data_IF_241489072320
#
_entry.id   IF_241489072320
#
_cell.length_a   1.000
_cell.length_b   1.000
_cell.length_c   1.000
_cell.angle_alpha   90.00
_cell.angle_beta   90.00
_cell.angle_gamma   90.00
#
_symmetry.space_group_name_H-M   'P 1'
#
loop_
_entity.id
_entity.type
_entity.pdbx_description
1 polymer ?
#
# COMPACT_ATOMS: atom_id res chain seq x y z
N UNK A 1 8.48 17.58 15.13
CA UNK A 1 9.31 16.25 15.68
C UNK A 1 8.56 15.47 13.93
N UNK A 2 10.17 14.71 13.67
CA UNK A 2 10.44 13.87 12.78
C UNK A 2 9.22 12.43 12.67
N UNK A 3 7.92 12.15 11.89
CA UNK A 3 7.08 10.75 12.68
C UNK A 3 7.98 9.95 12.75
N UNK A 4 7.64 8.67 13.42
CA UNK A 4 8.21 7.59 13.64
C UNK A 4 7.18 6.33 12.85
N UNK A 5 7.59 6.06 11.97
CA UNK A 5 7.27 4.57 11.32
C UNK A 5 7.76 3.33 11.13
N UNK A 6 6.79 2.43 11.35
CA UNK A 6 7.39 1.04 11.54
C UNK A 6 7.29 0.34 10.31
N UNK A 7 8.59 -0.03 10.14
CA UNK A 7 9.01 -0.99 8.95
C UNK A 7 8.48 -2.10 9.07
N UNK A 8 7.98 -2.64 8.25
CA UNK A 8 7.47 -4.78 8.23
C UNK A 8 7.90 -5.01 7.43
N UNK A 9 9.19 -6.18 7.40
CA UNK A 9 9.81 -6.78 6.08
C UNK A 9 8.90 -7.58 5.30
N UNK A 10 7.50 -8.26 6.06
CA UNK A 10 6.71 -9.14 5.79
C UNK A 10 7.22 -10.36 5.54
N UNK A 11 7.14 -11.81 4.54
CA UNK A 11 8.07 -12.77 4.02
C UNK A 11 9.36 -12.78 4.83
N UNK A 12 9.71 -13.06 5.49
CA UNK A 12 11.36 -13.53 6.21
C UNK A 12 12.22 -14.15 5.46
N UNK A 13 11.96 -15.12 4.69
CA UNK A 13 12.39 -16.53 3.37
C UNK A 13 12.71 -15.10 1.89
N UNK A 14 11.71 -14.18 1.86
CA UNK A 14 11.76 -13.36 0.45
C UNK A 14 12.76 -12.22 0.38
N UNK A 15 12.67 -11.27 -0.23
CA UNK A 15 13.46 -10.01 -0.09
C UNK A 15 13.01 -8.80 0.55
N UNK A 16 12.28 -8.86 1.29
CA UNK A 16 12.06 -7.85 2.48
C UNK A 16 13.26 -7.74 3.47
N UNK A 17 14.06 -8.77 3.80
CA UNK A 17 14.51 -8.67 5.12
C UNK A 17 16.03 -7.81 4.12
N UNK A 18 16.60 -8.54 2.99
CA UNK A 18 17.94 -7.58 2.60
C UNK A 18 17.15 -6.08 2.47
N UNK A 19 15.84 -5.71 1.69
CA UNK A 19 15.36 -4.11 1.20
C UNK A 19 15.76 -3.78 2.66
N UNK A 20 15.30 -3.90 3.50
CA UNK A 20 15.40 -3.35 4.99
C UNK A 20 16.70 -2.79 5.76
N UNK A 21 17.87 -3.88 5.21
CA UNK A 21 19.08 -3.52 5.73
C UNK A 21 19.74 -2.51 4.40
N UNK A 22 19.39 -2.47 3.32
CA UNK A 22 19.72 -1.67 2.22
C UNK A 22 19.15 -0.29 2.63
N UNK A 23 18.05 -0.41 2.94
CA UNK A 23 17.30 1.21 3.80
C UNK A 23 18.07 1.50 4.69
N UNK A 24 18.20 0.79 5.55
CA UNK A 24 19.28 1.20 7.04
C UNK A 24 20.59 2.02 6.52
N UNK A 25 21.42 1.46 5.52
CA UNK A 25 22.16 2.00 4.93
C UNK A 25 22.68 3.49 4.80
N UNK A 26 21.03 4.17 4.21
CA UNK A 26 20.75 5.68 4.12
C UNK A 26 21.04 6.62 5.28
N UNK A 27 21.19 7.20 5.35
CA UNK A 27 21.18 8.53 6.55
C UNK A 27 19.42 9.00 5.76
N UNK A 28 18.66 9.22 6.66
CA UNK A 28 17.28 10.12 6.79
C UNK A 28 16.89 11.39 7.11
N UNK A 29 16.40 11.95 6.80
CA UNK A 29 16.16 13.31 7.70
C UNK A 29 14.37 13.47 7.88
N UNK A 30 13.93 12.52 7.15
CA UNK A 30 12.53 12.78 6.90
C UNK A 30 11.51 11.55 7.79
N UNK A 31 12.04 11.11 8.33
CA UNK A 31 11.18 9.89 9.64
C UNK A 31 12.20 9.00 10.47
N UNK A 32 12.44 8.37 11.35
CA UNK A 32 12.35 7.50 12.29
C UNK A 32 12.05 6.02 11.76
N UNK A 33 12.51 5.41 11.36
CA UNK A 33 12.21 3.85 11.27
C UNK A 33 12.59 3.08 12.07
N UNK A 34 11.65 1.87 12.60
CA UNK A 34 11.16 1.03 13.63
C UNK A 34 11.18 -0.52 12.99
N UNK A 35 12.00 -1.03 12.85
CA UNK A 35 12.05 -2.48 12.27
C UNK A 35 10.79 -3.43 13.08
N UNK A 36 9.96 -4.36 12.81
CA UNK A 36 9.52 -5.63 13.05
C UNK A 36 9.84 -6.38 12.58
N UNK A 37 10.54 -7.45 13.20
CA UNK A 37 11.83 -8.53 12.35
C UNK A 37 12.10 -8.83 13.33
N UNK A 38 12.65 -10.34 12.74
CA UNK A 38 13.33 -11.04 13.61
C UNK A 38 14.69 -10.78 13.72
N UNK A 39 15.77 -10.35 14.66
CA UNK A 39 17.10 -9.97 14.40
C UNK A 39 17.75 -11.04 13.96
N UNK A 40 17.60 -12.47 13.69
CA UNK A 40 18.41 -13.47 13.32
C UNK A 40 18.64 -13.50 11.71
N UNK A 41 17.05 -12.91 11.39
CA UNK A 41 16.68 -12.81 9.61
C UNK A 41 17.47 -11.40 9.00
N UNK A 42 17.63 -10.40 9.83
CA UNK A 42 17.99 -9.31 9.47
C UNK A 42 19.65 -9.50 9.41
N UNK A 43 20.22 -10.25 10.36
CA UNK A 43 21.84 -10.39 10.10
C UNK A 43 22.04 -11.34 9.21
N UNK A 44 21.38 -12.11 9.25
CA UNK A 44 21.53 -12.90 7.91
C UNK A 44 21.45 -12.63 6.64
N UNK A 45 20.38 -11.44 6.27
CA UNK A 45 20.59 -10.78 5.50
C UNK A 45 21.85 -9.87 4.92
N UNK A 46 22.13 -9.12 6.03
CA UNK A 46 23.21 -8.23 6.19
C UNK A 46 24.28 -9.40 6.12
N UNK A 47 24.63 -10.33 6.14
CA UNK A 47 25.57 -10.77 5.98
C UNK A 47 25.47 -11.34 4.46
N UNK A 48 24.49 -11.81 3.80
CA UNK A 48 24.30 -11.86 2.30
C UNK A 48 24.67 -10.64 1.68
N UNK A 49 24.53 -10.01 2.27
CA UNK A 49 24.62 -8.91 1.25
C UNK A 49 26.07 -7.98 1.55
N UNK A 50 26.82 -8.61 2.47
CA UNK A 50 27.98 -7.99 2.76
C UNK A 50 27.87 -6.54 3.25
N UNK A 51 26.91 -6.38 4.26
CA UNK A 51 26.78 -4.98 4.38
C UNK A 51 26.79 -5.24 6.54
N UNK A 52 27.19 -4.27 7.15
CA UNK A 52 26.83 -4.04 8.46
C UNK A 52 25.60 -3.79 8.87
N UNK A 53 24.82 -4.15 9.49
CA UNK A 53 23.85 -3.51 10.58
C UNK A 53 23.96 -3.64 12.04
N UNK A 54 23.71 -2.52 12.45
CA UNK A 54 23.27 -3.05 14.57
C UNK A 54 22.07 -1.99 14.41
N UNK A 55 21.21 -3.36 15.39
CA UNK A 55 20.11 -3.21 15.59
C UNK A 55 19.99 -2.73 17.08
N UNK A 56 19.41 -1.40 17.03
CA UNK A 56 18.87 -0.82 18.15
C UNK A 56 17.94 -0.99 18.90
N UNK A 57 17.62 -0.85 19.97
CA UNK A 57 16.17 -0.85 20.81
C UNK A 57 15.53 0.25 20.21
N UNK A 58 14.53 0.15 20.09
CA UNK A 58 13.08 0.94 19.54
C UNK A 58 13.52 2.19 19.59
N UNK A 59 13.35 3.05 20.69
CA UNK A 59 13.22 4.05 21.40
C UNK A 59 14.99 4.90 20.67
N UNK A 60 15.67 4.25 20.55
CA UNK A 60 17.38 5.18 20.14
C UNK A 60 17.05 4.94 18.47
N UNK A 61 17.45 6.33 18.31
CA UNK A 61 17.72 6.94 17.18
C UNK A 61 18.71 6.31 16.04
N UNK A 62 18.15 5.75 15.12
CA UNK A 62 19.35 5.71 14.03
C UNK A 62 19.95 7.27 13.85
N UNK A 63 21.65 7.04 13.85
CA UNK A 63 22.42 7.87 13.72
C UNK A 63 23.75 7.58 12.85
N UNK A 64 24.02 6.70 12.29
CA UNK A 64 25.09 6.29 11.08
C UNK A 64 24.59 5.23 10.17
N UNK A 65 24.78 5.27 9.11
CA UNK A 65 24.17 4.18 8.75
C UNK A 65 24.48 2.96 8.75
N UNK A 66 23.43 2.09 8.29
CA UNK A 66 23.73 0.52 9.00
C UNK A 66 22.86 0.66 10.56
N UNK A 67 22.55 1.79 11.32
CA UNK A 67 21.75 1.94 11.95
C UNK A 67 20.27 1.41 11.80
N UNK A 68 19.81 0.37 12.65
CA UNK A 68 18.51 0.13 12.72
C UNK A 68 17.94 -0.18 13.82
N UNK A 69 16.96 0.81 14.26
CA UNK A 69 16.24 0.80 15.66
C UNK A 69 15.20 -0.74 15.38
N UNK A 70 14.69 -2.07 16.09
CA UNK A 70 13.92 -3.02 16.47
C UNK A 70 13.01 -3.42 16.65
N UNK A 71 11.67 -3.49 16.69
CA UNK A 71 11.24 -4.09 17.82
C UNK A 71 11.15 -5.90 17.39
N UNK A 72 11.30 -6.49 18.33
CA UNK A 72 11.82 -8.08 17.85
C UNK A 72 10.84 -8.56 17.60
N UNK A 73 10.89 -9.15 16.46
CA UNK A 73 9.67 -10.23 16.43
C UNK A 73 10.30 -11.43 16.17
N UNK A 74 10.24 -12.56 17.02
CA UNK A 74 10.85 -13.84 17.23
C UNK A 74 10.33 -15.14 15.96
N UNK A 75 11.18 -15.18 15.24
CA UNK A 75 10.65 -16.24 14.30
C UNK A 75 10.86 -18.19 15.61
N UNK A 76 9.75 -18.84 14.59
CA UNK A 76 9.93 -20.44 15.15
C UNK A 76 11.09 -21.02 14.72
N UNK A 77 11.03 -20.45 13.17
CA UNK A 77 12.00 -21.32 12.51
C UNK A 77 13.60 -20.72 12.35
N UNK A 78 14.57 -21.04 11.87
CA UNK A 78 15.63 -20.29 11.55
C UNK A 78 15.51 -19.61 9.94
N UNK A 79 15.34 -18.53 9.47
CA UNK A 79 14.94 -18.22 7.66
C UNK A 79 15.96 -19.01 7.25
N UNK A 80 15.36 -19.23 5.83
CA UNK A 80 16.35 -20.14 4.86
C UNK A 80 15.75 -18.85 3.67
N UNK A 81 16.38 -18.23 3.21
CA UNK A 81 16.38 -16.85 1.76
C UNK A 81 15.64 -18.44 0.47
N UNK A 82 14.93 -17.61 0.22
CA UNK A 82 14.05 -18.41 -1.10
C UNK A 82 13.37 -19.85 -0.90
N UNK A 83 13.14 -20.30 0.34
CA UNK A 83 12.14 -21.37 0.87
C UNK A 83 11.73 -20.72 2.48
N UNK A 84 10.55 -20.24 2.07
CA UNK A 84 9.59 -19.72 3.19
C UNK A 84 8.91 -21.36 3.82
N UNK A 85 8.74 -20.90 5.13
CA UNK A 85 8.15 -22.19 5.99
C UNK A 85 7.09 -21.47 6.96
N UNK A 86 5.96 -22.40 7.04
CA UNK A 86 5.20 -21.84 7.05
C UNK A 86 4.94 -21.56 9.00
N UNK A 87 6.08 -22.44 9.36
CA UNK A 87 5.70 -22.54 11.04
C UNK A 87 6.36 -20.68 11.69
N UNK A 88 6.73 -20.00 10.58
CA UNK A 88 7.29 -18.53 10.37
C UNK A 88 5.86 -17.66 10.34
N UNK A 89 4.57 -18.08 10.36
CA UNK A 89 3.31 -17.84 9.63
C UNK A 89 2.95 -16.60 10.94
N UNK A 90 2.86 -17.06 12.14
CA UNK A 90 2.41 -15.97 13.30
C UNK A 90 3.23 -15.21 12.89
N UNK A 91 4.85 -15.69 13.11
CA UNK A 91 6.05 -14.31 13.37
C UNK A 91 5.06 -13.12 12.40
N UNK A 92 4.97 -13.18 11.05
CA UNK A 92 4.75 -12.44 10.10
C UNK A 92 3.15 -11.73 10.55
N UNK A 93 2.73 -12.54 11.14
CA UNK A 93 1.42 -11.82 11.71
C UNK A 93 1.55 -11.06 12.59
N UNK A 94 2.46 -11.67 13.95
CA UNK A 94 2.62 -10.71 14.78
C UNK A 94 3.64 -9.58 14.68
N UNK A 95 4.23 -9.22 13.46
CA UNK A 95 5.03 -8.04 12.97
C UNK A 95 4.49 -6.88 12.61
N UNK A 96 2.96 -7.67 11.56
CA UNK A 96 1.56 -6.45 11.00
C UNK A 96 0.99 -6.21 12.18
N UNK A 97 0.86 -6.81 13.23
CA UNK A 97 -0.16 -6.50 14.08
C UNK A 97 0.16 -5.83 15.04
N UNK A 98 1.09 -6.08 15.40
CA UNK A 98 2.35 -5.29 16.29
C UNK A 98 2.16 -3.73 15.95
N UNK A 99 2.85 -3.49 14.93
CA UNK A 99 2.89 -2.29 14.08
C UNK A 99 1.44 -1.19 13.62
N UNK A 100 0.57 -2.18 13.91
CA UNK A 100 -0.86 -1.43 13.05
C UNK A 100 -0.74 -0.90 14.90
N UNK A 101 -0.92 -1.86 15.89
CA UNK A 101 -1.54 -1.12 17.45
C UNK A 101 -0.79 -0.47 17.49
N UNK A 102 0.55 -0.14 17.44
CA UNK A 102 1.49 0.74 17.68
C UNK A 102 1.15 2.03 17.45
N UNK A 103 0.91 2.00 15.82
CA UNK A 103 -0.19 3.09 15.06
C UNK A 103 -1.48 3.14 15.62
N UNK A 104 -1.90 2.50 15.92
CA UNK A 104 -3.86 2.69 16.73
C UNK A 104 -3.67 3.38 17.62
N UNK A 105 -1.97 3.04 19.03
CA UNK A 105 -1.79 3.57 19.98
C UNK A 105 -1.24 5.16 20.09
N UNK A 106 -1.26 5.46 18.73
CA UNK A 106 -0.86 6.61 18.64
C UNK A 106 0.77 6.83 18.87
N UNK A 107 1.39 5.78 19.29
CA UNK A 107 3.24 5.50 19.56
C UNK A 107 3.74 5.97 17.99
N UNK A 108 3.52 5.14 17.00
CA UNK A 108 3.59 5.58 15.54
C UNK A 108 2.89 6.08 14.88
N UNK A 109 3.05 6.89 13.84
CA UNK A 109 2.33 7.44 12.58
C UNK A 109 2.20 6.76 11.44
N UNK A 110 3.00 6.20 11.11
CA UNK A 110 2.65 5.31 9.99
C UNK A 110 3.41 3.61 9.59
N UNK A 111 3.00 3.12 8.75
CA UNK A 111 3.78 1.97 8.62
C UNK A 111 3.83 1.79 7.01
N UNK A 112 5.23 0.86 6.53
CA UNK A 112 5.46 0.21 5.76
C UNK A 112 6.04 -0.81 5.40
N UNK A 113 5.00 -1.80 4.80
CA UNK A 113 5.00 -2.94 4.19
C UNK A 113 5.97 -3.78 3.28
N UNK A 114 6.36 -4.61 3.50
CA UNK A 114 7.22 -5.52 2.57
C UNK A 114 6.28 -6.52 2.14
N UNK A 115 6.38 -7.28 0.84
CA UNK A 115 5.43 -8.77 0.42
C UNK A 115 5.35 -9.22 1.40
N UNK A 116 3.96 -10.17 1.81
CA UNK A 116 4.19 -10.83 2.53
C UNK A 116 3.49 -12.39 1.31
N UNK A 117 3.96 -13.56 2.03
CA UNK A 117 3.23 -14.61 1.02
C UNK A 117 2.04 -15.62 1.52
N UNK A 118 1.19 -14.81 0.93
CA UNK A 118 -0.44 -15.80 1.21
C UNK A 118 -0.43 -17.24 1.73
N UNK A 119 0.03 -17.88 0.35
CA UNK A 119 -0.07 -19.13 0.86
C UNK A 119 0.42 -19.89 2.08
N UNK A 120 1.48 -19.24 2.24
CA UNK A 120 2.54 -19.76 3.34
C UNK A 120 1.59 -19.36 5.03
N UNK A 121 1.01 -18.08 4.95
CA UNK A 121 0.50 -17.89 5.81
C UNK A 121 -0.93 -18.63 6.46
N UNK A 122 -1.50 -18.89 5.23
CA UNK A 122 -2.39 -20.20 5.32
C UNK A 122 -2.30 -21.54 5.61
N UNK A 123 -0.89 -22.09 5.12
CA UNK A 123 -0.41 -23.01 5.31
C UNK A 123 0.19 -22.89 7.00
N UNK A 124 0.40 -22.21 7.21
CA UNK A 124 0.49 -21.62 8.57
C UNK A 124 -0.33 -22.23 9.26
N UNK A 125 -1.81 -22.41 9.10
CA UNK A 125 -2.84 -22.29 10.07
C UNK A 125 -3.84 -20.90 9.95
N UNK A 126 -3.18 -20.10 9.44
CA UNK A 126 -3.85 -18.68 9.72
C UNK A 126 -4.72 -18.26 8.47
N UNK A 127 -6.05 -18.33 9.01
CA UNK A 127 -6.32 -17.67 7.98
C UNK A 127 -6.20 -16.45 7.25
N UNK A 128 -5.74 -15.92 6.46
CA UNK A 128 -5.43 -14.73 5.58
C UNK A 128 -5.56 -14.24 4.47
N UNK A 129 -6.46 -13.35 4.00
CA UNK A 129 -6.79 -12.80 2.36
C UNK A 129 -5.82 -11.48 2.40
N UNK A 130 -5.68 -10.98 3.10
CA UNK A 130 -4.32 -9.86 2.65
C UNK A 130 -4.19 -9.35 3.75
N UNK A 131 -3.00 -8.02 3.24
CA UNK A 131 -2.73 -7.03 4.78
C UNK A 131 -3.71 -6.27 4.69
N UNK A 132 -4.27 -5.56 3.49
CA UNK A 132 -5.07 -4.33 3.71
C UNK A 132 -6.19 -5.01 4.33
N UNK A 133 -7.22 -6.37 4.26
CA UNK A 133 -8.15 -6.46 5.11
C UNK A 133 -7.76 -6.54 6.52
N UNK A 134 -6.41 -7.55 6.85
CA UNK A 134 -5.66 -7.51 8.35
C UNK A 134 -5.77 -6.66 8.81
N UNK A 135 -5.69 -5.50 8.34
CA UNK A 135 -5.35 -3.90 8.98
C UNK A 135 -6.29 -3.25 9.17
N UNK A 136 -7.33 -3.29 7.77
CA UNK A 136 -8.54 -2.88 8.44
C UNK A 136 -9.78 -3.41 9.02
N UNK A 137 -9.52 -4.85 9.03
CA UNK A 137 -10.21 -5.30 10.43
C UNK A 137 -9.59 -4.74 11.75
N UNK A 138 -8.68 -4.96 12.11
CA UNK A 138 -7.90 -4.30 13.55
C UNK A 138 -8.32 -3.22 14.03
N UNK A 139 -8.07 -1.82 12.31
CA UNK A 139 -8.66 -0.58 13.02
C UNK A 139 -10.47 -0.23 12.83
N UNK A 140 -11.28 -1.82 12.75
CA UNK A 140 -12.55 -1.51 12.28
C UNK A 140 -12.98 -0.43 11.69
N UNK A 141 -12.22 -0.38 10.58
CA UNK A 141 -12.85 0.60 9.24
C UNK A 141 -12.75 -0.02 7.91
N UNK A 142 -13.89 0.38 7.10
CA UNK A 142 -13.18 0.50 5.67
C UNK A 142 -12.33 1.05 5.08
N UNK A 143 -11.21 0.13 4.17
CA UNK A 143 -10.34 0.82 3.37
C UNK A 143 -10.64 0.84 1.80
N UNK A 144 -9.58 1.68 1.20
CA UNK A 144 -9.52 1.87 -0.58
C UNK A 144 -8.14 1.41 -0.91
N UNK A 145 -8.24 0.85 -1.78
CA UNK A 145 -6.61 0.47 -2.13
C UNK A 145 -6.58 1.28 -3.64
N UNK A 146 -5.34 2.12 -3.36
CA UNK A 146 -4.81 3.06 -3.91
C UNK A 146 -3.72 2.57 -4.76
N UNK A 147 -3.11 2.94 -5.56
CA UNK A 147 -1.60 2.60 -6.82
C UNK A 147 -1.14 4.22 -6.49
N UNK A 148 -0.12 4.53 -6.72
CA UNK A 148 0.63 5.90 -7.09
C UNK A 148 1.64 5.66 -7.16
N UNK A 149 2.51 6.32 -8.10
CA UNK A 149 3.49 6.93 -8.56
C UNK A 149 3.76 8.23 -8.98
N UNK A 150 4.98 9.21 -9.94
CA UNK A 150 5.39 9.98 -9.56
C UNK A 150 4.12 11.30 -10.56
N UNK A 151 3.29 10.00 -11.15
CA UNK A 151 2.06 10.78 -12.61
C UNK A 151 0.84 10.68 -12.10
N UNK A 152 0.31 9.60 -11.53
CA UNK A 152 -0.78 9.27 -11.56
C UNK A 152 -1.24 8.38 -9.91
N UNK A 153 -2.04 8.81 -9.60
CA UNK A 153 -2.95 8.03 -8.23
C UNK A 153 -4.20 7.20 -8.76
N UNK A 154 -4.12 6.06 -8.77
CA UNK A 154 -5.30 5.45 -9.10
C UNK A 154 -6.08 4.63 -7.78
N UNK A 155 -6.95 4.87 -7.43
CA UNK A 155 -7.55 4.22 -6.44
C UNK A 155 -9.11 3.69 -7.19
N UNK A 156 -9.12 2.33 -6.33
CA UNK A 156 -10.28 0.88 -6.82
C UNK A 156 -11.82 1.10 -5.97
N UNK A 157 -12.64 0.95 -6.50
CA UNK A 157 -14.01 0.37 -6.62
C UNK A 157 -14.29 -0.81 -6.38
N UNK A 158 -13.43 -1.84 -6.89
CA UNK A 158 -13.28 -3.38 -6.68
C UNK A 158 -11.99 -3.50 -7.06
N UNK A 159 -11.34 -4.89 -5.99
CA UNK A 159 -9.99 -4.83 -6.30
C UNK A 159 -9.66 -6.59 -7.05
N UNK A 160 -9.67 -7.78 -6.24
CA UNK A 160 -9.05 -8.91 -6.82
C UNK A 160 -10.27 -10.05 -7.46
N UNK A 161 -11.76 -9.08 -7.96
CA UNK A 161 -12.41 -9.77 -8.65
C UNK A 161 -12.27 -10.77 -9.69
N UNK A 162 -12.93 -11.69 -9.93
CA UNK A 162 -12.52 -12.27 -11.27
C UNK A 162 -13.78 -11.20 -12.31
N UNK A 163 -13.23 -10.84 -13.68
CA UNK A 163 -14.08 -9.65 -14.14
C UNK A 163 -15.14 -10.31 -14.41
N UNK A 164 -15.99 -11.31 -14.78
CA UNK A 164 -17.42 -11.20 -14.62
C UNK A 164 -17.91 -10.68 -13.35
N UNK A 165 -17.65 -10.67 -11.87
CA UNK A 165 -18.15 -10.55 -10.88
C UNK A 165 -18.03 -9.11 -10.60
N UNK A 166 -17.16 -8.54 -11.59
CA UNK A 166 -17.15 -6.75 -11.12
C UNK A 166 -18.21 -5.83 -11.52
N UNK A 167 -19.09 -6.23 -12.74
CA UNK A 167 -20.41 -5.38 -12.78
C UNK A 167 -21.62 -5.78 -11.78
N UNK A 168 -21.45 -7.12 -11.08
CA UNK A 168 -22.52 -7.16 -10.25
C UNK A 168 -21.92 -6.46 -8.60
N UNK A 169 -20.27 -6.26 -8.42
CA UNK A 169 -19.86 -5.61 -7.70
C UNK A 169 -19.66 -3.99 -7.31
N UNK A 170 -20.25 -3.33 -8.69
CA UNK A 170 -20.61 -1.83 -8.62
C UNK A 170 -22.02 -1.52 -8.28
N UNK A 171 -21.83 -1.20 -6.76
CA UNK A 171 -23.47 -0.86 -6.17
C UNK A 171 -23.52 0.74 -5.91
N UNK A 172 -24.09 1.58 -5.77
CA UNK A 172 -24.27 2.84 -4.98
C UNK A 172 -23.51 3.10 -3.72
N UNK A 173 -23.22 2.16 -3.25
CA UNK A 173 -22.38 2.09 -1.76
C UNK A 173 -21.10 1.76 -1.73
N UNK A 174 -20.69 0.69 -2.74
CA UNK A 174 -19.72 0.45 -3.14
C UNK A 174 -18.38 2.01 -3.98
N UNK A 175 -19.54 2.52 -4.71
CA UNK A 175 -18.62 3.80 -5.55
C UNK A 175 -19.05 4.95 -4.36
N UNK A 176 -20.53 4.86 -3.66
CA UNK A 176 -19.82 6.26 -2.84
C UNK A 176 -19.52 6.04 -1.45
N UNK A 177 -19.00 4.75 -0.97
CA UNK A 177 -18.01 4.49 0.24
C UNK A 177 -16.61 4.66 -0.55
N UNK A 178 -16.01 4.32 -1.44
CA UNK A 178 -14.61 4.53 -2.57
C UNK A 178 -14.73 5.67 -2.65
N UNK A 179 -15.79 6.72 -2.72
CA UNK A 179 -15.35 7.69 -3.38
C UNK A 179 -14.91 8.61 -1.88
N UNK A 180 -15.99 8.75 -0.72
CA UNK A 180 -16.02 9.45 0.30
C UNK A 180 -14.63 8.89 0.78
N UNK A 181 -13.79 8.05 1.07
CA UNK A 181 -13.00 7.49 1.63
C UNK A 181 -11.60 8.16 0.88
N UNK A 182 -11.54 8.07 -0.43
CA UNK A 182 -10.99 8.66 -1.05
C UNK A 182 -10.60 10.38 -1.29
N UNK A 183 -11.77 11.06 -1.27
CA UNK A 183 -11.33 12.29 -1.19
C UNK A 183 -10.84 12.69 0.15
N UNK A 184 -11.75 11.97 1.34
CA UNK A 184 -11.28 12.14 2.92
C UNK A 184 -9.58 11.89 2.90
N UNK A 185 -9.08 10.81 2.18
CA UNK A 185 -7.80 10.80 2.47
C UNK A 185 -7.00 11.36 1.52
N UNK A 186 -7.03 12.07 0.59
CA UNK A 186 -6.45 13.20 -0.13
C UNK A 186 -6.37 14.43 0.59
N UNK A 187 -7.93 14.77 1.26
CA UNK A 187 -7.69 15.94 2.43
C UNK A 187 -6.65 15.81 3.55
N UNK A 188 -7.18 14.80 4.26
CA UNK A 188 -5.96 14.36 5.59
C UNK A 188 -4.59 14.39 4.81
N UNK A 189 -4.22 13.54 4.14
CA UNK A 189 -3.16 12.69 4.17
C UNK A 189 -2.44 13.50 3.02
N UNK A 190 -2.68 13.68 2.15
CA UNK A 190 -2.10 14.45 0.98
C UNK A 190 -2.20 15.74 0.67
N UNK A 191 -3.37 16.72 2.21
CA UNK A 191 -3.64 17.73 2.27
C UNK A 191 -3.78 18.49 1.33
N UNK A 192 -4.73 18.25 0.11
CA UNK A 192 -5.24 18.48 -0.50
C UNK A 192 -6.96 19.39 -0.24
N UNK A 193 -6.95 20.38 -0.49
CA UNK A 193 -8.25 21.02 0.16
C UNK A 193 -9.47 20.84 -0.39
N UNK A 194 -9.18 20.87 -1.30
CA UNK A 194 -10.56 20.71 -2.41
C UNK A 194 -9.81 19.74 -3.65
N UNK A 195 -9.70 18.11 -3.57
CA UNK A 195 -9.22 17.56 -4.65
C UNK A 195 -10.63 16.92 -5.43
N UNK A 196 -9.54 17.38 -6.83
CA UNK A 196 -10.31 17.18 -7.83
C UNK A 196 -10.09 15.45 -8.90
N UNK A 197 -10.98 14.77 -7.90
CA UNK A 197 -11.50 13.14 -8.37
C UNK A 197 -11.94 12.79 -9.81
N UNK A 198 -11.64 12.14 -11.01
CA UNK A 198 -11.84 11.40 -12.31
C UNK A 198 -12.19 10.66 -11.69
N UNK A 199 -13.49 10.32 -12.04
CA UNK A 199 -13.98 8.84 -12.07
C UNK A 199 -14.13 8.04 -13.29
N UNK A 200 -13.74 6.73 -13.39
CA UNK A 200 -13.89 6.14 -14.93
C UNK A 200 -15.39 5.78 -14.86
N UNK A 201 -16.06 5.60 -16.11
CA UNK A 201 -17.08 4.79 -16.31
C UNK A 201 -16.75 2.97 -16.37
N UNK A 202 -17.85 2.24 -16.16
CA UNK A 202 -17.52 0.94 -16.33
C UNK A 202 -17.21 0.18 -17.57
N UNK A 203 -18.18 0.70 -17.98
CA UNK A 203 -18.23 0.22 -19.63
C UNK A 203 -17.24 1.07 -20.60
N UNK A 204 -17.16 0.55 -21.87
CA UNK A 204 -16.60 1.21 -23.20
C UNK A 204 -17.17 2.65 -23.21
N UNK A 205 -16.54 3.78 -23.60
CA UNK A 205 -16.78 4.89 -23.85
C UNK A 205 -17.88 5.75 -22.44
N UNK A 206 -18.01 4.88 -21.24
CA UNK A 206 -18.60 5.43 -20.00
C UNK A 206 -19.99 5.11 -20.47
N UNK A 207 -20.37 3.85 -21.11
CA UNK A 207 -22.03 3.24 -21.12
C UNK A 207 -22.55 3.67 -22.73
N UNK A 208 -21.76 5.12 -23.04
CA UNK A 208 -22.18 5.39 -24.32
C UNK A 208 -23.82 5.93 -24.43
N UNK A 209 -24.50 6.56 -23.57
CA UNK A 209 -25.97 6.76 -23.13
C UNK A 209 -26.56 5.82 -22.85
N UNK A 210 -26.09 4.23 -22.51
CA UNK A 210 -26.80 3.53 -21.93
C UNK A 210 -26.71 2.25 -23.01
N UNK A 211 -26.66 2.53 -24.03
CA UNK A 211 -25.86 1.49 -25.58
C UNK A 211 -25.17 0.59 -25.31
N UNK A 212 -23.88 0.62 -24.10
CA UNK A 212 -22.93 -0.32 -23.75
C UNK A 212 -23.08 -0.71 -22.56
N UNK A 213 -24.03 -0.41 -21.85
CA UNK A 213 -24.29 -0.71 -20.71
C UNK A 213 -24.86 0.43 -19.58
N UNK A 214 -25.32 -0.12 -18.62
CA UNK A 214 -26.67 0.74 -17.86
C UNK A 214 -25.94 1.25 -16.58
N UNK A 215 -24.85 0.61 -16.11
CA UNK A 215 -24.10 0.82 -14.71
C UNK A 215 -24.08 2.24 -14.52
N UNK A 216 -23.35 3.43 -15.39
CA UNK A 216 -23.20 4.53 -15.36
C UNK A 216 -24.76 5.10 -15.09
N UNK A 217 -25.60 5.17 -15.99
CA UNK A 217 -27.16 5.59 -15.85
C UNK A 217 -27.77 5.60 -14.77
N UNK A 218 -27.87 3.97 -14.60
CA UNK A 218 -28.18 3.87 -13.09
C UNK A 218 -27.42 3.52 -11.82
N UNK A 219 -26.31 3.68 -11.75
CA UNK A 219 -25.63 3.75 -10.37
C UNK A 219 -24.46 4.49 -10.30
N UNK A 220 -23.52 4.68 -11.41
CA UNK A 220 -22.97 5.93 -11.03
C UNK A 220 -22.90 7.39 -11.61
N UNK A 221 -23.40 7.59 -12.06
CA UNK A 221 -23.72 9.22 -12.17
C UNK A 221 -24.56 9.32 -10.90
N UNK A 222 -25.71 8.87 -10.49
CA UNK A 222 -26.82 9.07 -9.64
C UNK A 222 -25.39 9.07 -7.82
N UNK A 223 -25.06 8.75 -8.04
CA UNK A 223 -24.20 8.88 -7.19
C UNK A 223 -22.90 9.80 -7.20
N UNK A 224 -22.30 10.10 -8.07
CA UNK A 224 -21.88 11.05 -8.53
C UNK A 224 -22.98 12.45 -8.05
N UNK A 225 -23.61 12.27 -8.72
CA UNK A 225 -24.55 14.08 -8.20
C UNK A 225 -24.94 14.01 -6.94
N UNK A 226 -25.08 13.03 -6.27
CA UNK A 226 -25.69 12.96 -4.78
C UNK A 226 -23.73 13.68 -3.99
N UNK A 227 -22.80 12.75 -4.61
CA UNK A 227 -21.66 13.48 -3.69
C UNK A 227 -21.49 15.06 -3.97
N UNK A 228 -21.30 15.20 -5.16
CA UNK A 228 -21.07 16.39 -5.50
C UNK A 228 -22.10 17.29 -5.09
N UNK A 229 -23.30 17.39 -4.26
CA UNK A 229 -24.57 17.64 -3.47
C UNK A 229 -23.30 18.06 -2.22
N UNK A 230 -23.01 16.78 -2.14
CA UNK A 230 -22.21 17.03 -0.68
C UNK A 230 -20.68 17.67 -0.72
N UNK A 231 -20.17 18.26 -1.70
CA UNK A 231 -19.26 19.05 -2.14
C UNK A 231 -18.11 18.26 -1.91
N UNK A 232 -18.28 17.35 -2.60
CA UNK A 232 -16.92 16.56 -3.34
C UNK A 232 -16.46 17.09 -4.87
N UNK A 233 -15.56 17.35 -5.45
CA UNK A 233 -15.11 17.73 -7.12
C UNK A 233 -14.84 16.29 -7.68
N UNK A 234 -16.03 15.80 -8.19
CA UNK A 234 -16.21 14.86 -8.75
C UNK A 234 -16.30 15.07 -10.27
N UNK A 235 -15.42 14.67 -11.48
CA UNK A 235 -15.41 14.74 -12.63
C UNK A 235 -15.51 13.32 -13.49
N UNK A 236 -16.40 13.60 -14.17
CA UNK A 236 -17.08 11.72 -14.73
C UNK A 236 -18.34 11.41 -14.68
N UNK A 237 -18.99 10.22 -15.22
CA UNK A 237 -17.89 9.13 -15.20
C UNK A 237 -17.26 9.40 -16.86
N UNK A 238 -15.98 9.23 -16.86
CA UNK A 238 -15.19 9.55 -18.20
C UNK A 238 -14.54 8.29 -18.91
N UNK A 239 -14.25 8.09 -19.96
CA UNK A 239 -14.07 7.18 -20.54
C UNK A 239 -12.70 6.70 -20.26
N UNK A 240 -12.89 5.27 -19.89
CA UNK A 240 -11.06 5.08 -19.62
C UNK A 240 -10.03 4.87 -20.34
N UNK A 241 -10.12 4.88 -21.57
CA UNK A 241 -9.63 4.70 -22.67
C UNK A 241 -8.63 6.19 -23.32
N UNK A 242 -9.58 7.23 -22.79
CA UNK A 242 -8.82 9.01 -22.77
C UNK A 242 -8.48 9.34 -21.59
N UNK A 243 -8.99 9.06 -20.52
CA UNK A 243 -9.03 9.68 -18.92
C UNK A 243 -7.74 10.02 -18.55
N UNK A 244 -6.83 8.82 -19.17
CA UNK A 244 -5.36 9.02 -18.85
C UNK A 244 -4.12 9.40 -19.64
N UNK A 245 -5.12 10.19 -20.51
CA UNK A 245 -4.07 11.09 -21.50
C UNK A 245 -3.02 12.28 -20.67
N UNK A 246 -1.86 12.69 -21.21
CA UNK A 246 -1.14 13.30 -20.04
C UNK A 246 -2.37 15.33 -20.16
N UNK A 247 -2.60 15.29 -20.92
CA UNK A 247 -3.49 16.47 -20.96
C UNK A 247 -4.22 16.68 -19.71
N UNK A 248 -5.13 15.78 -19.40
CA UNK A 248 -6.41 15.39 -18.87
C UNK A 248 -5.77 15.16 -17.18
N UNK A 249 -4.80 14.29 -17.46
CA UNK A 249 -3.99 14.02 -15.86
C UNK A 249 -3.80 15.27 -15.11
N UNK A 250 -3.12 16.28 -16.09
CA UNK A 250 -2.78 17.64 -15.13
C UNK A 250 -4.22 17.72 -14.08
N UNK A 251 -5.65 17.76 -14.97
CA UNK A 251 -6.81 18.12 -14.45
C UNK A 251 -7.19 17.56 -13.53
N UNK A 252 -6.79 16.22 -12.90
CA UNK A 252 -7.23 15.97 -11.62
C UNK A 252 -5.65 15.00 -10.87
N UNK A 253 -6.22 14.94 -9.28
CA UNK A 253 -5.39 14.87 -8.57
C UNK A 253 -5.70 13.01 -7.63
N UNK A 254 -6.74 12.53 -8.62
CA UNK A 254 -6.87 11.04 -8.30
C UNK A 254 -7.24 10.72 -9.98
N UNK A 255 -7.51 9.15 -10.16
CA UNK A 255 -8.24 8.94 -10.68
C UNK A 255 -9.17 7.45 -9.98
N UNK A 256 -10.67 7.54 -10.07
CA UNK A 256 -11.10 5.99 -9.42
C UNK A 256 -11.26 5.90 -10.70
N UNK A 257 -10.74 4.52 -10.61
CA UNK A 257 -11.54 2.89 -11.69
C UNK A 257 -12.06 1.87 -10.51
N UNK A 258 -13.26 1.67 -11.87
CA UNK A 258 -14.18 0.51 -11.29
C UNK A 258 -13.71 -0.82 -11.38
N UNK A 259 -12.56 -1.11 -11.52
CA UNK A 259 -11.86 -2.61 -11.36
C UNK A 259 -10.43 -2.76 -11.44
N UNK A 260 -9.70 -3.69 -11.00
CA UNK A 260 -8.38 -3.58 -11.33
C UNK A 260 -7.24 -3.17 -12.34
N UNK A 261 -8.07 -3.55 -13.73
CA UNK A 261 -7.00 -4.21 -14.37
C UNK A 261 -7.88 -2.85 -15.73
N UNK A 262 -8.42 -1.63 -14.94
CA UNK A 262 -8.89 -0.52 -15.60
C UNK A 262 -7.85 0.78 -15.30
N UNK A 263 -7.03 0.58 -14.25
CA UNK A 263 -6.12 1.69 -14.31
C UNK A 263 -5.15 1.18 -14.03
N UNK A 264 -4.50 0.28 -13.14
CA UNK A 264 -3.35 -0.25 -13.20
C UNK A 264 -1.95 -0.16 -14.01
N UNK A 265 -2.57 -0.97 -15.30
CA UNK A 265 -1.98 -1.17 -16.56
C UNK A 265 -1.04 0.08 -16.82
N UNK A 266 -1.92 1.46 -16.67
CA UNK A 266 -1.69 2.57 -17.60
C UNK A 266 -0.64 2.64 -16.33
N UNK A 267 -0.89 3.00 -14.86
CA UNK A 267 -0.15 2.90 -13.58
C UNK A 267 1.14 2.51 -13.53
N UNK A 268 1.68 1.36 -14.10
CA UNK A 268 2.58 0.09 -14.21
C UNK A 268 3.61 0.93 -15.19
N UNK A 269 2.81 1.00 -16.77
CA UNK A 269 3.75 1.42 -17.86
C UNK A 269 4.20 2.47 -17.60
N UNK A 270 3.27 3.71 -17.06
CA UNK A 270 4.43 4.94 -16.80
C UNK A 270 5.29 5.32 -15.46
N UNK A 271 5.41 4.47 -14.75
CA UNK A 271 6.31 4.46 -13.82
C UNK A 271 7.00 3.08 -12.66
N UNK A 272 6.56 1.80 -13.22
CA UNK A 272 6.58 0.31 -12.36
C UNK A 272 7.58 0.72 -10.93
N UNK A 273 8.95 1.02 -11.16
CA UNK A 273 9.98 0.92 -10.14
C UNK A 273 9.32 1.62 -8.76
N UNK A 274 8.56 2.84 -8.87
CA UNK A 274 8.51 3.98 -8.47
C UNK A 274 7.03 3.23 -7.88
N UNK A 275 6.32 2.65 -8.28
CA UNK A 275 4.68 1.99 -7.72
C UNK A 275 4.89 1.79 -6.77
N UNK A 276 3.91 2.56 -5.78
CA UNK A 276 3.67 2.27 -4.50
C UNK A 276 2.23 1.54 -4.22
N UNK A 277 2.06 0.96 -3.33
CA UNK A 277 0.17 0.65 -2.71
C UNK A 277 0.29 1.31 -1.22
N UNK A 278 -1.11 2.38 -1.61
CA UNK A 278 -1.75 2.64 0.01
C UNK A 278 -2.88 2.46 0.12
N UNK A 279 -3.14 2.01 1.25
CA UNK A 279 -4.05 1.90 2.14
C UNK A 279 -4.82 2.95 2.86
N UNK A 280 -6.03 3.25 1.83
CA UNK A 280 -6.87 5.33 2.47
C UNK A 280 -7.85 4.28 3.59
N UNK A 281 -8.16 5.47 4.30
CA UNK A 281 -9.09 4.85 4.93
C UNK A 281 -8.76 4.76 6.74
N UNK A 282 -7.36 4.38 6.37
CA UNK A 282 -6.93 3.90 7.67
C UNK A 282 -6.54 5.18 8.61
N UNK A 283 -6.55 5.14 10.66
CA UNK A 283 -6.31 6.08 10.57
C UNK A 283 -5.03 6.50 11.10
N UNK A 284 -3.80 5.91 10.00
CA UNK A 284 -2.89 6.41 10.47
C UNK A 284 -2.42 5.98 8.67
N UNK A 285 -1.18 6.20 7.77
CA UNK A 285 -1.11 6.15 7.02
C UNK A 285 -0.29 4.82 6.41
N UNK A 286 -0.84 3.93 5.30
CA UNK A 286 0.36 2.57 5.26
C UNK A 286 0.41 2.36 4.22
N UNK A 287 1.77 2.09 3.48
CA UNK A 287 2.48 2.03 2.12
C UNK A 287 3.33 0.97 1.79
N UNK A 288 2.61 0.34 1.02
CA UNK A 288 3.18 -1.08 1.10
C UNK A 288 4.00 -1.30 -0.71
N UNK A 289 4.85 -1.92 -0.73
CA UNK A 289 5.78 -2.21 -1.73
C UNK A 289 4.22 -2.46 -3.12
N UNK A 290 4.63 -2.41 -4.56
CA UNK A 290 3.86 -3.28 -5.76
C UNK A 290 4.62 -4.11 -5.99
N UNK A 291 5.42 -4.92 -5.42
CA UNK A 291 6.41 -6.05 -5.61
C UNK A 291 6.05 -7.38 -5.03
N UNK A 292 5.98 -8.80 -5.15
CA UNK A 292 6.12 -10.01 -4.66
C UNK A 292 7.10 -9.87 -3.66
N UNK A 293 7.14 -11.28 -3.01
CA UNK A 293 8.57 -12.14 -2.25
C UNK A 293 9.64 -12.25 -2.95
N UNK A 294 9.48 -11.81 -4.16
CA UNK A 294 10.58 -12.63 -5.11
C UNK A 294 11.18 -13.76 -4.64
N UNK A 295 10.95 -15.14 -4.22
CA UNK A 295 12.02 -15.51 -3.64
C UNK A 295 12.75 -16.34 -4.03
N UNK A 296 13.08 -16.51 -5.40
CA UNK A 296 13.83 -16.23 -6.39
C UNK A 296 15.63 -15.74 -6.16
N UNK A 297 14.88 -14.31 -5.79
CA UNK A 297 16.58 -12.77 -5.81
C UNK A 297 16.82 -12.81 -4.37
N UNK A 298 16.20 -13.57 -3.21
CA UNK A 298 16.09 -13.59 -2.24
C UNK A 298 17.39 -14.59 -1.64
N UNK A 299 18.39 -13.23 -0.78
CA UNK A 299 20.33 -13.40 -0.49
C UNK A 299 20.92 -13.32 -1.45
N UNK A 300 20.24 -13.13 -2.62
CA UNK A 300 21.35 -13.00 -3.62
C UNK A 300 22.26 -11.61 -3.54
N UNK A 301 21.30 -10.38 -2.73
CA UNK A 301 21.97 -9.05 -2.83
C UNK A 301 21.91 -8.24 -3.64
N UNK A 302 20.59 -8.81 -4.85
CA UNK A 302 20.66 -8.38 -6.28
C UNK A 302 18.93 -7.63 -6.47
N UNK A 303 18.06 -7.75 -5.45
CA UNK A 303 16.98 -6.99 -5.64
C UNK A 303 17.26 -5.62 -5.45
N UNK A 304 15.81 -4.86 -6.23
CA UNK A 304 16.20 -3.48 -6.34
C UNK A 304 15.57 -2.75 -4.80
N UNK A 305 16.06 -2.24 -4.21
CA UNK A 305 15.14 -1.18 -3.26
C UNK A 305 14.42 -0.11 -3.27
N UNK A 306 14.05 0.17 -4.44
CA UNK A 306 13.62 2.01 -5.38
C UNK A 306 12.29 1.55 -4.56
N UNK A 307 11.56 0.18 -4.56
CA UNK A 307 9.96 0.46 -4.60
C UNK A 307 9.60 0.68 -2.81
N UNK A 308 11.16 0.15 -1.86
CA UNK A 308 10.79 0.12 -0.51
C UNK A 308 10.99 2.10 -0.32
N UNK A 309 11.65 1.88 -0.74
CA UNK A 309 12.80 3.43 -0.99
C UNK A 309 11.42 4.49 -0.83
N UNK A 310 10.88 4.56 -2.02
CA UNK A 310 9.63 5.40 -2.50
C UNK A 310 8.55 5.54 -1.53
N UNK A 311 8.17 4.19 -1.37
CA UNK A 311 6.86 3.83 -0.12
C UNK A 311 7.48 4.11 1.34
N UNK A 312 8.67 4.43 1.81
CA UNK A 312 9.31 4.74 3.14
C UNK A 312 9.09 6.33 2.88
N UNK A 313 9.70 7.27 1.92
CA UNK A 313 9.94 8.16 1.29
C UNK A 313 8.00 8.85 1.84
N UNK A 314 7.29 8.26 0.77
CA UNK A 314 5.93 8.39 0.61
C UNK A 314 5.20 8.59 2.10
N UNK A 315 5.24 7.24 2.85
CA UNK A 315 4.44 7.49 4.05
C UNK A 315 5.24 8.63 5.46
N UNK A 316 6.29 8.57 5.58
CA UNK A 316 6.96 10.03 5.95
C UNK A 316 6.05 10.92 5.47
N UNK A 317 6.08 11.23 4.30
CA UNK A 317 5.18 12.73 3.97
C UNK A 317 3.51 12.76 4.38
N UNK A 318 3.33 11.50 4.32
CA UNK A 318 1.88 11.30 4.74
C UNK A 318 1.78 11.61 6.21
N UNK A 319 2.42 10.93 7.00
CA UNK A 319 2.33 10.88 8.31
C UNK A 319 3.15 12.37 9.49
N UNK A 320 3.92 13.20 7.91
CA UNK A 320 4.03 14.64 8.82
C UNK A 320 3.17 15.32 8.66
N UNK A 321 1.98 14.94 8.13
CA UNK A 321 0.42 15.54 7.50
C UNK A 321 -0.60 15.70 8.76
N UNK A 322 -0.52 14.57 9.32
CA UNK A 322 -1.66 14.01 10.51
C UNK A 322 -0.97 13.95 11.67
#
# INVERSE_FOLDING_TARGET
MLPSLALVPGEPAGIGPELCVRLAQRSRSDAHLIAYADPDTLHSAAKALCLSVRLLDPDQPARAPGDLPLHPIRQAVATRFGTPDPANAAAVIAGLRGAAGDCLSGKLQGIVTGPVHKAVINAGGIPYSGTTELLAEQAGCPVVMMLANAIVRVALVTTHLPLRAVADAITADTVARCLRITAAALQRDFGLEHPRIAVLGLNPHAGEDGHLGREELDIIIPVLEQLRGEGLQLIGPLPADTAFLPQKLAGFDTVVAMYHDQGLPVLKYSGFEQAVNITLGLPYPRVAVDHGTALELAGRGIADPSSLMAATALCARLAARG
#
